data_IF_172574036560
#
_entry.id   IF_172574036560
#
_cell.length_a   1.000
_cell.length_b   1.000
_cell.length_c   1.000
_cell.angle_alpha   90.00
_cell.angle_beta   90.00
_cell.angle_gamma   90.00
#
_symmetry.space_group_name_H-M   'P 1'
#
loop_
_entity.id
_entity.type
_entity.pdbx_description
1 polymer ?
#
# COMPACT_ATOMS: atom_id res chain seq x y z
N UNK A 1 -3.70 16.94 -6.85
CA UNK A 1 -3.38 14.72 -6.06
C UNK A 1 -1.85 14.51 -6.17
N UNK A 2 -1.33 14.11 -4.78
CA UNK A 2 -0.11 13.57 -5.37
C UNK A 2 -0.46 11.81 -5.55
N UNK A 3 0.69 11.26 -5.41
CA UNK A 3 0.75 9.42 -5.60
C UNK A 3 0.44 8.56 -4.59
N UNK A 4 -0.55 7.81 -4.96
CA UNK A 4 -0.16 7.07 -3.62
C UNK A 4 0.39 5.90 -3.79
N UNK A 5 0.47 4.85 -2.90
CA UNK A 5 1.63 3.83 -2.78
C UNK A 5 1.04 2.32 -3.34
N UNK A 6 1.72 1.48 -3.51
CA UNK A 6 1.32 -0.14 -3.26
C UNK A 6 2.12 -0.34 -2.40
N UNK A 7 1.40 -1.49 -1.38
CA UNK A 7 1.64 -1.81 0.18
C UNK A 7 1.37 -3.83 0.00
N UNK A 8 1.89 -4.80 0.80
CA UNK A 8 1.67 -6.07 0.51
C UNK A 8 1.10 -6.15 2.31
N UNK A 9 -0.25 -6.90 2.12
CA UNK A 9 -0.73 -7.08 3.29
C UNK A 9 0.01 -7.97 4.02
N UNK A 10 0.54 -7.64 5.47
CA UNK A 10 1.20 -8.33 6.60
C UNK A 10 0.66 -9.40 7.26
N UNK A 11 -0.87 -8.74 7.94
CA UNK A 11 -1.60 -9.04 8.54
C UNK A 11 -2.04 -7.68 9.59
N UNK A 12 -2.65 -8.40 10.92
CA UNK A 12 -3.16 -7.73 11.48
C UNK A 12 -2.25 -7.87 12.60
N UNK A 13 -2.77 -7.14 13.82
CA UNK A 13 -1.81 -7.08 15.12
C UNK A 13 -2.66 -6.05 15.91
N UNK A 14 -1.90 -5.37 17.67
CA UNK A 14 -2.96 -4.54 18.04
C UNK A 14 -1.68 -3.70 18.43
N UNK A 15 -1.66 -2.64 18.37
CA UNK A 15 -0.64 -1.75 19.66
C UNK A 15 -1.41 -0.77 20.64
N UNK A 16 -0.81 -1.33 21.89
CA UNK A 16 -1.13 -0.44 22.45
C UNK A 16 -0.86 0.80 22.99
N UNK A 17 -1.68 2.00 23.51
CA UNK A 17 -1.40 3.28 23.85
C UNK A 17 -0.96 3.77 25.20
N UNK A 18 -0.10 4.25 25.57
CA UNK A 18 -0.08 5.07 26.82
C UNK A 18 -1.31 5.43 27.55
N UNK A 19 -2.11 5.40 27.36
CA UNK A 19 -3.92 5.94 27.57
C UNK A 19 -4.26 3.91 28.10
N UNK A 20 -3.71 3.47 27.67
CA UNK A 20 -4.25 2.08 28.27
C UNK A 20 -5.03 1.00 26.93
N UNK A 21 -5.24 2.04 25.97
CA UNK A 21 -6.55 1.80 24.62
C UNK A 21 -5.35 0.98 23.86
N UNK A 22 -6.27 -0.34 23.69
CA UNK A 22 -5.43 -1.66 22.68
C UNK A 22 -6.65 -1.17 21.06
N UNK A 23 -5.35 -0.62 20.31
CA UNK A 23 -5.44 0.07 18.92
C UNK A 23 -5.28 -1.31 17.60
N UNK A 24 -6.28 -2.25 17.19
CA UNK A 24 -6.20 -2.85 16.44
C UNK A 24 -6.11 -2.20 14.95
N UNK A 25 -4.58 -2.67 14.45
CA UNK A 25 -3.85 -2.40 12.88
C UNK A 25 -3.55 -3.34 12.25
N UNK A 26 -3.90 -2.69 11.03
CA UNK A 26 -2.98 -3.61 9.92
C UNK A 26 -1.86 -3.64 9.70
N UNK A 27 -0.62 -4.49 9.21
CA UNK A 27 0.89 -3.73 9.03
C UNK A 27 0.30 -4.26 7.72
N UNK A 28 1.41 -3.15 7.09
CA UNK A 28 1.29 -2.83 5.55
C UNK A 28 2.79 -2.75 5.27
N UNK A 29 3.54 -3.56 4.60
CA UNK A 29 4.70 -3.47 3.50
C UNK A 29 5.25 -2.90 2.63
N UNK A 30 5.67 -2.09 2.57
CA UNK A 30 6.30 -1.62 0.98
C UNK A 30 7.37 -2.14 0.86
N UNK A 31 7.47 -3.12 -0.31
CA UNK A 31 8.36 -3.90 -1.16
C UNK A 31 8.73 -3.01 -2.56
N UNK A 32 9.87 -2.36 -1.86
CA UNK A 32 10.51 -1.98 -2.95
C UNK A 32 9.68 -1.53 -4.27
N UNK A 33 8.56 0.03 -3.40
CA UNK A 33 7.82 0.60 -4.58
C UNK A 33 8.70 1.73 -5.38
N UNK A 34 8.78 1.34 -6.56
CA UNK A 34 9.83 2.40 -7.26
C UNK A 34 8.86 3.14 -8.40
N UNK A 35 8.84 4.14 -8.80
CA UNK A 35 8.36 4.60 -10.39
C UNK A 35 9.65 3.76 -11.61
N UNK A 36 7.78 3.30 -12.16
CA UNK A 36 8.64 2.63 -13.64
C UNK A 36 8.54 3.76 -14.74
N UNK A 37 7.13 4.12 -14.54
CA UNK A 37 6.59 5.41 -16.16
C UNK A 37 6.31 6.54 -15.09
N UNK A 38 6.19 7.75 -15.85
CA UNK A 38 5.89 8.55 -16.35
C UNK A 38 4.61 9.24 -17.22
N UNK A 39 3.70 9.08 -16.98
CA UNK A 39 2.86 9.61 -18.00
C UNK A 39 2.46 11.40 -18.26
N UNK A 40 2.71 11.98 -19.52
CA UNK A 40 2.71 13.32 -19.60
C UNK A 40 1.32 13.85 -20.36
N UNK A 41 0.74 14.75 -20.36
CA UNK A 41 0.00 15.17 -21.06
C UNK A 41 0.20 15.45 -22.89
N UNK A 42 1.20 15.56 -22.93
CA UNK A 42 1.79 16.07 -24.40
C UNK A 42 1.59 14.44 -25.19
N UNK A 43 2.40 13.14 -24.56
CA UNK A 43 2.41 12.32 -24.94
C UNK A 43 1.23 11.06 -24.88
N UNK A 44 0.92 11.13 -23.48
CA UNK A 44 -0.47 10.30 -23.29
C UNK A 44 -1.63 10.65 -22.96
N UNK A 45 -1.84 12.00 -22.93
CA UNK A 45 -3.31 12.81 -22.68
C UNK A 45 -3.76 12.71 -21.35
N UNK A 46 -2.72 12.30 -20.34
CA UNK A 46 -3.32 12.75 -18.72
C UNK A 46 -1.90 12.25 -18.16
N UNK A 47 -1.71 12.85 -16.84
CA UNK A 47 -0.53 12.88 -16.01
C UNK A 47 -0.87 11.79 -15.30
N UNK A 48 -0.01 10.96 -15.34
CA UNK A 48 0.33 9.86 -14.03
C UNK A 48 1.63 9.52 -13.47
N UNK A 49 1.92 8.93 -12.27
CA UNK A 49 3.05 7.99 -11.88
C UNK A 49 2.61 6.51 -12.00
N UNK A 50 3.58 5.73 -12.94
CA UNK A 50 3.37 5.01 -12.80
C UNK A 50 4.16 4.12 -11.78
N UNK A 51 3.62 3.13 -10.48
CA UNK A 51 4.43 2.35 -9.41
C UNK A 51 4.72 1.20 -9.81
N UNK A 52 5.97 0.32 -9.40
CA UNK A 52 5.82 -0.68 -9.33
C UNK A 52 6.32 -1.70 -7.98
N UNK A 53 6.01 -2.56 -7.49
CA UNK A 53 6.28 -2.94 -6.23
C UNK A 53 6.55 -4.38 -6.47
N UNK A 54 7.11 -4.95 -5.35
CA UNK A 54 7.66 -6.63 -4.92
C UNK A 54 8.64 -6.96 -6.26
N UNK A 55 9.52 -7.59 -6.28
CA UNK A 55 10.14 -8.06 -7.24
C UNK A 55 9.56 -9.25 -7.66
N UNK A 56 9.87 -9.44 -8.90
CA UNK A 56 9.45 -10.71 -10.22
C UNK A 56 10.53 -11.19 -10.76
N UNK A 57 10.80 -12.48 -10.46
CA UNK A 57 11.86 -13.49 -11.55
C UNK A 57 11.75 -13.10 -12.76
N UNK A 58 12.79 -12.44 -13.60
CA UNK A 58 12.83 -12.50 -14.72
C UNK A 58 12.58 -13.18 -15.86
N UNK A 59 12.49 -14.56 -15.47
CA UNK A 59 12.18 -16.07 -16.23
C UNK A 59 10.73 -15.81 -16.50
N UNK A 60 10.16 -14.94 -15.38
CA UNK A 60 8.50 -15.58 -15.20
C UNK A 60 8.01 -13.88 -15.61
N UNK A 61 8.25 -13.19 -16.29
CA UNK A 61 7.86 -11.72 -16.88
C UNK A 61 8.23 -12.30 -18.52
N UNK A 62 7.31 -11.49 -19.20
CA UNK A 62 7.15 -11.75 -20.82
C UNK A 62 8.03 -10.79 -21.33
N UNK A 63 8.81 -10.84 -22.39
CA UNK A 63 9.25 -9.70 -23.07
C UNK A 63 9.15 -8.41 -22.92
N UNK A 64 7.93 -8.25 -23.76
CA UNK A 64 7.47 -6.82 -23.70
C UNK A 64 7.58 -5.90 -22.19
N UNK A 65 7.36 -6.60 -21.34
CA UNK A 65 6.96 -6.25 -19.73
C UNK A 65 8.66 -6.08 -19.17
N UNK A 66 9.48 -6.83 -19.79
CA UNK A 66 10.69 -6.47 -19.53
C UNK A 66 11.19 -5.53 -20.41
N UNK A 67 11.23 -5.62 -21.70
CA UNK A 67 11.79 -3.95 -22.35
C UNK A 67 11.13 -2.76 -21.51
N UNK A 68 9.72 -2.89 -21.12
CA UNK A 68 9.21 -1.38 -20.06
C UNK A 68 10.16 -1.30 -19.00
N UNK A 69 10.68 -2.28 -18.35
CA UNK A 69 11.17 -1.91 -16.86
C UNK A 69 12.67 -1.98 -17.85
N UNK A 70 13.34 -2.28 -18.39
CA UNK A 70 14.58 -2.12 -18.91
C UNK A 70 14.52 -0.71 -19.60
N UNK A 71 13.63 -0.26 -19.82
CA UNK A 71 13.49 1.38 -20.43
C UNK A 71 13.86 2.44 -19.13
N UNK A 72 13.25 2.18 -17.81
CA UNK A 72 12.90 2.36 -17.17
C UNK A 72 13.87 2.49 -15.74
N UNK A 73 15.40 1.22 -16.40
CA UNK A 73 16.65 1.01 -15.53
C UNK A 73 16.02 0.33 -13.95
N UNK A 74 14.96 -0.35 -14.03
CA UNK A 74 14.63 -0.58 -12.94
C UNK A 74 14.12 -2.44 -13.01
N UNK A 75 14.20 -3.35 -11.74
CA UNK A 75 14.23 -4.72 -11.76
C UNK A 75 12.94 -5.05 -12.03
N UNK A 76 12.13 -5.68 -12.99
CA UNK A 76 11.45 -6.32 -13.10
C UNK A 76 10.14 -6.48 -11.70
N UNK A 77 9.37 -5.78 -11.58
CA UNK A 77 8.25 -5.65 -10.29
C UNK A 77 7.05 -7.10 -10.59
N UNK A 78 6.58 -7.28 -9.63
CA UNK A 78 5.51 -8.23 -9.26
C UNK A 78 4.43 -7.55 -9.94
N UNK A 79 4.05 -6.09 -8.70
CA UNK A 79 2.72 -5.53 -9.34
C UNK A 79 3.06 -4.19 -9.91
N UNK A 80 2.58 -3.93 -10.67
CA UNK A 80 2.19 -2.05 -11.66
C UNK A 80 0.90 -1.57 -11.62
N UNK A 81 0.90 -0.38 -10.72
CA UNK A 81 -0.46 0.46 -10.79
C UNK A 81 0.17 1.74 -11.25
N UNK A 82 -0.56 2.45 -11.84
CA UNK A 82 -0.71 3.98 -11.78
C UNK A 82 -1.63 4.67 -11.02
N UNK A 83 -1.18 5.97 -10.82
CA UNK A 83 -1.47 6.81 -10.12
C UNK A 83 -1.89 7.94 -10.71
N UNK A 84 -3.04 8.86 -10.77
CA UNK A 84 -3.15 9.80 -12.02
C UNK A 84 -2.48 10.86 -10.80
N UNK A 85 -1.88 11.70 -10.94
CA UNK A 85 -1.08 12.97 -9.74
C UNK A 85 -1.37 14.76 -10.57
N UNK A 86 -1.41 15.50 -9.97
CA UNK A 86 -1.68 16.88 -10.80
C UNK A 86 0.44 16.97 -11.42
N UNK A 87 0.21 18.06 -12.04
CA UNK A 87 1.77 17.75 -13.00
C UNK A 87 2.67 18.17 -11.74
N UNK A 88 2.29 19.14 -10.75
CA UNK A 88 3.17 19.29 -9.71
C UNK A 88 4.04 18.00 -9.07
N UNK A 89 2.80 16.96 -9.39
CA UNK A 89 3.02 15.63 -8.34
C UNK A 89 3.54 14.31 -9.27
N UNK A 90 4.37 14.70 -10.63
CA UNK A 90 4.99 13.88 -11.25
C UNK A 90 6.60 13.78 -10.51
N UNK A 91 7.09 12.82 -10.35
CA UNK A 91 8.28 11.97 -9.60
C UNK A 91 8.88 11.37 -10.75
N UNK A 92 10.24 11.47 -10.60
CA UNK A 92 11.05 10.91 -11.93
C UNK A 92 11.01 9.29 -11.80
N UNK A 93 11.37 9.14 -13.00
CA UNK A 93 11.69 7.81 -13.11
C UNK A 93 12.76 6.54 -12.90
N UNK A 94 12.68 5.72 -11.35
CA UNK A 94 13.59 4.42 -10.79
C UNK A 94 13.70 5.49 -9.10
N UNK A 95 12.52 6.50 -9.10
CA UNK A 95 12.39 7.00 -7.47
C UNK A 95 11.73 5.95 -6.82
N UNK A 96 12.50 5.90 -5.53
CA UNK A 96 12.15 4.84 -4.94
C UNK A 96 11.03 6.11 -3.51
N UNK A 97 10.07 5.05 -3.18
CA UNK A 97 8.55 5.59 -2.45
C UNK A 97 9.42 5.01 -0.81
N UNK A 98 9.53 5.53 0.04
CA UNK A 98 9.46 5.44 1.39
C UNK A 98 7.96 5.49 2.56
N UNK A 99 8.13 4.52 3.47
CA UNK A 99 6.87 4.76 4.95
C UNK A 99 6.61 6.16 5.08
N UNK A 100 7.64 7.33 4.94
CA UNK A 100 7.74 8.66 5.44
C UNK A 100 6.89 9.07 4.41
N UNK A 101 6.15 8.58 3.06
CA UNK A 101 5.26 8.99 2.17
C UNK A 101 3.79 9.13 3.14
N UNK A 102 3.40 9.12 4.14
CA UNK A 102 2.42 9.29 5.02
C UNK A 102 3.23 9.40 6.39
N UNK A 103 2.15 10.29 6.73
CA UNK A 103 2.47 10.89 8.53
C UNK A 103 1.48 10.08 9.19
N UNK A 104 1.87 10.27 10.60
CA UNK A 104 1.19 9.44 11.61
C UNK A 104 0.02 10.21 11.68
N UNK A 105 -1.76 10.06 12.10
CA UNK A 105 -2.74 10.52 12.03
C UNK A 105 -3.57 11.02 10.95
N UNK A 106 -2.90 10.61 9.65
CA UNK A 106 -2.91 10.43 8.74
C UNK A 106 -4.43 9.78 8.24
N UNK A 107 -5.39 10.20 7.55
CA UNK A 107 -6.58 9.79 6.67
C UNK A 107 -6.17 8.96 5.43
N UNK A 108 -6.47 7.85 4.85
CA UNK A 108 -6.06 7.27 4.17
C UNK A 108 -7.33 6.28 3.45
N UNK A 109 -7.25 6.17 2.11
CA UNK A 109 -8.22 5.19 1.64
C UNK A 109 -7.77 3.76 0.76
N UNK A 110 -7.64 2.82 1.45
CA UNK A 110 -6.73 1.57 1.16
C UNK A 110 -7.72 0.56 0.16
N UNK A 111 -7.72 0.55 -1.45
CA UNK A 111 -7.93 -0.30 -1.87
C UNK A 111 -7.72 -1.85 -1.86
N UNK A 112 -8.57 -2.72 -2.42
CA UNK A 112 -7.55 -4.26 -2.15
C UNK A 112 -8.77 -4.62 -2.74
N UNK A 113 -8.58 -6.47 -3.21
CA UNK A 113 -9.25 -7.44 -4.16
C UNK A 113 -9.61 -8.71 -2.45
N UNK A 114 -10.83 -8.49 -2.13
CA UNK A 114 -11.43 -8.97 -1.05
C UNK A 114 -11.43 -10.59 -1.51
N UNK A 115 -10.91 -11.26 -0.28
CA UNK A 115 -10.98 -12.65 -0.07
C UNK A 115 -12.56 -12.91 -0.55
N UNK A 116 -12.00 -14.23 -1.80
CA UNK A 116 -13.15 -14.52 -2.27
C UNK A 116 -14.04 -15.96 -1.24
N UNK A 117 -15.45 -16.50 -1.22
CA UNK A 117 -15.98 -16.95 -0.78
C UNK A 117 -16.69 -17.80 -1.44
N UNK A 118 -16.10 -18.15 -2.62
CA UNK A 118 -17.34 -18.71 -3.99
C UNK A 118 -18.64 -18.22 -3.79
N UNK A 119 -19.31 -18.97 -4.83
CA UNK A 119 -21.05 -19.06 -4.59
C UNK A 119 -21.12 -18.91 -2.94
N UNK A 120 -22.44 -18.04 -2.71
CA UNK A 120 -22.95 -17.57 -1.72
C UNK A 120 -24.14 -17.55 -2.00
N UNK A 121 -24.90 -18.45 -0.73
CA UNK A 121 -26.64 -18.48 -0.85
C UNK A 121 -27.25 -17.02 -0.36
N UNK A 122 -28.18 -16.76 -0.62
CA UNK A 122 -28.78 -15.48 0.42
C UNK A 122 -28.67 -14.82 1.14
N UNK A 123 -28.82 -15.74 2.28
CA UNK A 123 -28.57 -15.64 3.76
C UNK A 123 -27.21 -15.49 4.30
N UNK A 124 -26.14 -16.07 3.51
CA UNK A 124 -24.65 -15.59 3.94
C UNK A 124 -24.27 -14.32 2.89
N UNK A 125 -24.54 -14.12 2.00
CA UNK A 125 -24.42 -12.93 1.02
C UNK A 125 -25.01 -11.71 1.07
N UNK A 126 -26.12 -11.87 1.42
CA UNK A 126 -27.06 -10.53 2.11
C UNK A 126 -27.85 -10.41 3.04
N UNK A 127 -27.73 -11.35 4.08
CA UNK A 127 -27.67 -11.55 5.84
C UNK A 127 -29.23 -11.40 5.75
N UNK A 128 -29.79 -12.61 4.77
CA UNK A 128 -31.46 -13.16 4.73
C UNK A 128 -31.54 -13.78 6.00
N UNK A 129 -32.75 -14.18 6.47
CA UNK A 129 -33.07 -14.63 7.56
C UNK A 129 -33.75 -16.46 7.05
N UNK A 130 -34.18 -16.44 6.00
CA UNK A 130 -34.21 -17.62 5.27
C UNK A 130 -35.65 -17.46 6.17
N UNK A 131 -35.75 -19.43 5.96
CA UNK A 131 -36.88 -19.75 6.43
C UNK A 131 -37.25 -20.51 8.06
N UNK A 132 -38.32 -21.16 8.75
CA UNK A 132 -38.48 -21.33 9.98
C UNK A 132 -37.76 -22.41 9.79
N UNK A 133 -36.95 -23.17 11.17
CA UNK A 133 -36.51 -24.33 10.90
C UNK A 133 -37.65 -25.50 11.69
N UNK A 134 -39.00 -24.75 12.14
CA UNK A 134 -40.00 -26.06 12.51
C UNK A 134 -41.16 -25.81 11.21
N UNK A 135 -42.74 -26.23 12.07
CA UNK A 135 -43.79 -25.63 11.17
C UNK A 135 -43.84 -25.93 10.03
N UNK A 136 -43.80 -27.40 9.83
CA UNK A 136 -43.98 -27.58 8.56
C UNK A 136 -42.89 -27.69 7.31
N UNK A 137 -42.23 -26.44 7.76
CA UNK A 137 -41.21 -26.12 6.64
C UNK A 137 -40.06 -27.36 6.22
N UNK A 138 -40.23 -27.76 5.25
CA UNK A 138 -39.13 -28.61 4.15
C UNK A 138 -38.78 -28.16 3.49
N UNK A 139 -37.00 -28.68 3.33
CA UNK A 139 -36.38 -28.33 2.39
C UNK A 139 -35.45 -26.75 2.52
N UNK A 140 -36.87 -26.26 2.46
CA UNK A 140 -36.66 -24.54 2.20
C UNK A 140 -35.91 -23.98 3.24
N UNK A 141 -35.26 -24.03 4.33
CA UNK A 141 -34.80 -23.33 5.45
C UNK A 141 -34.12 -22.35 5.30
N UNK A 142 -32.73 -22.30 3.82
CA UNK A 142 -32.05 -21.12 3.53
C UNK A 142 -32.74 -20.36 2.26
N UNK A 143 -33.34 -20.50 1.40
CA UNK A 143 -34.17 -19.93 0.90
C UNK A 143 -34.31 -18.47 0.88
N UNK A 144 -34.38 -17.71 -0.15
CA UNK A 144 -34.31 -16.09 -0.24
C UNK A 144 -35.40 -16.03 -0.24
N UNK A 145 -36.64 -16.78 -0.17
CA UNK A 145 -38.15 -16.29 -0.34
C UNK A 145 -38.24 -15.72 -1.52
N UNK A 146 -39.36 -15.33 -1.56
CA UNK A 146 -40.19 -14.45 -2.88
C UNK A 146 -39.18 -13.82 -3.77
N UNK A 147 -39.23 -14.26 -4.75
CA UNK A 147 -38.32 -13.04 -5.79
C UNK A 147 -38.83 -11.92 -6.44
N UNK A 148 -40.49 -11.84 -6.91
CA UNK A 148 -41.52 -10.86 -6.98
C UNK A 148 -43.00 -10.90 -6.79
N UNK A 149 -43.59 -10.28 -7.53
CA UNK A 149 -45.44 -10.30 -7.65
C UNK A 149 -45.42 -11.15 -8.88
N UNK A 150 -46.36 -11.61 -8.90
CA UNK A 150 -47.09 -12.86 -9.88
C UNK A 150 -46.62 -12.11 -11.61
N UNK A 151 -48.07 -12.20 -12.32
CA UNK A 151 -48.24 -11.25 -13.12
C UNK A 151 -47.91 -9.97 -13.77
N UNK A 152 -47.76 -8.90 -12.22
CA UNK A 152 -47.72 -8.08 -12.27
C UNK A 152 -46.60 -7.60 -11.97
N UNK A 153 -45.25 -7.13 -11.86
CA UNK A 153 -44.58 -6.53 -12.86
C UNK A 153 -44.19 -7.68 -14.29
N UNK A 154 -44.76 -8.54 -13.54
CA UNK A 154 -43.90 -10.19 -14.76
C UNK A 154 -42.49 -9.99 -15.19
N UNK A 155 -41.91 -9.45 -13.90
CA UNK A 155 -40.03 -9.79 -14.19
C UNK A 155 -39.81 -9.59 -13.00
N UNK A 156 -38.83 -9.79 -12.25
CA UNK A 156 -37.69 -9.69 -11.40
C UNK A 156 -37.07 -8.42 -11.27
N UNK A 157 -36.82 -7.50 -10.75
CA UNK A 157 -36.71 -6.16 -10.59
C UNK A 157 -34.88 -6.30 -10.69
N UNK A 158 -34.52 -5.14 -11.00
CA UNK A 158 -33.22 -5.38 -11.13
C UNK A 158 -32.42 -5.13 -10.12
N UNK A 159 -31.31 -5.82 -10.01
CA UNK A 159 -30.63 -5.49 -8.11
C UNK A 159 -31.11 -6.09 -7.11
N UNK A 160 -32.20 -6.94 -7.86
CA UNK A 160 -32.91 -8.21 -6.37
C UNK A 160 -31.93 -9.11 -5.46
N UNK A 161 -31.58 -8.86 -4.72
CA UNK A 161 -30.45 -9.68 -3.83
C UNK A 161 -30.63 -11.18 -3.56
N UNK A 162 -29.43 -11.97 -4.61
CA UNK A 162 -29.71 -13.22 -4.56
C UNK A 162 -28.29 -14.12 -4.72
N UNK A 163 -28.79 -15.38 -4.35
CA UNK A 163 -27.43 -16.11 -4.21
C UNK A 163 -26.67 -15.96 -5.41
N UNK A 164 -25.59 -15.87 -5.20
CA UNK A 164 -24.28 -15.80 -5.94
C UNK A 164 -22.81 -16.07 -5.75
N UNK A 165 -22.06 -15.62 -6.61
CA UNK A 165 -20.45 -15.03 -5.78
C UNK A 165 -20.38 -13.84 -5.03
N UNK A 166 -19.35 -14.75 -4.17
CA UNK A 166 -19.18 -13.51 -3.10
C UNK A 166 -17.64 -13.44 -2.71
N UNK A 167 -17.38 -12.36 -2.72
CA UNK A 167 -15.92 -11.46 -2.37
C UNK A 167 -15.42 -12.04 -3.56
N UNK A 168 -13.65 -12.03 -3.61
CA UNK A 168 -12.95 -11.47 -4.71
C UNK A 168 -13.58 -10.59 -5.73
N UNK A 169 -13.66 -9.22 -5.23
CA UNK A 169 -13.62 -8.18 -5.99
C UNK A 169 -13.31 -6.77 -5.47
N UNK A 170 -12.88 -6.10 -6.30
CA UNK A 170 -12.12 -4.83 -5.33
C UNK A 170 -13.26 -3.96 -4.59
N UNK A 171 -12.92 -3.35 -3.49
CA UNK A 171 -13.40 -2.58 -2.62
C UNK A 171 -12.35 -1.57 -1.82
N UNK A 172 -12.61 -0.54 -1.29
CA UNK A 172 -12.17 0.32 -0.56
C UNK A 172 -12.86 0.33 0.32
N UNK A 173 -12.21 0.76 1.56
CA UNK A 173 -12.26 0.91 2.69
C UNK A 173 -11.84 2.58 3.51
N UNK A 174 -12.74 3.40 2.96
CA UNK A 174 -12.44 5.20 3.05
C UNK A 174 -11.94 5.18 4.66
N UNK A 175 -11.24 6.15 4.21
CA UNK A 175 -10.72 7.08 6.21
C UNK A 175 -10.04 6.18 7.44
N UNK A 176 -9.25 5.42 6.93
CA UNK A 176 -8.59 4.59 7.92
C UNK A 176 -7.59 5.76 8.68
N UNK A 177 -7.09 5.90 9.56
CA UNK A 177 -6.06 6.33 10.61
C UNK A 177 -4.61 5.78 10.26
N UNK A 178 -3.99 6.40 9.70
CA UNK A 178 -2.39 5.56 10.10
C UNK A 178 -1.94 6.13 11.99
N UNK A 179 -1.61 5.25 12.15
CA UNK A 179 -1.02 5.07 13.52
C UNK A 179 0.34 5.39 14.22
N UNK A 180 1.27 5.38 13.16
CA UNK A 180 2.63 4.95 12.84
C UNK A 180 3.21 4.48 11.63
N UNK A 181 4.47 4.97 11.27
CA UNK A 181 5.02 4.15 10.37
C UNK A 181 6.23 3.91 10.85
N UNK A 182 7.04 2.87 10.20
CA UNK A 182 8.48 2.56 10.69
C UNK A 182 9.24 2.64 8.94
N UNK A 183 9.96 3.53 8.87
CA UNK A 183 10.96 3.69 7.85
C UNK A 183 11.82 2.89 7.60
N UNK A 184 12.34 2.64 8.83
CA UNK A 184 13.87 1.20 8.66
C UNK A 184 13.40 0.21 7.85
N UNK A 185 12.04 -0.20 8.01
CA UNK A 185 11.22 -1.76 7.63
C UNK A 185 10.64 -1.43 6.87
N UNK A 186 10.06 -0.17 6.25
CA UNK A 186 9.11 0.16 5.37
C UNK A 186 7.63 -0.50 5.84
N UNK A 187 7.78 -0.19 6.69
CA UNK A 187 6.15 -0.66 7.32
C UNK A 187 5.08 0.25 7.84
N UNK A 188 3.84 0.39 7.62
CA UNK A 188 3.26 1.64 7.73
C UNK A 188 1.88 0.58 8.38
N UNK A 189 1.29 1.24 10.27
CA UNK A 189 0.05 0.63 10.92
C UNK A 189 -0.67 1.66 10.17
N UNK A 190 -1.93 0.78 9.75
CA UNK A 190 -3.46 1.38 9.16
C UNK A 190 -4.51 0.87 10.15
N UNK A 191 -4.91 1.68 11.25
CA UNK A 191 -5.97 1.56 12.25
C UNK A 191 -7.43 0.98 11.48
N UNK A 192 -7.22 -0.55 11.99
CA UNK A 192 -8.54 -1.24 11.86
C UNK A 192 -8.28 -2.51 10.80
N UNK A 193 -9.27 -2.85 10.31
CA UNK A 193 -8.96 -3.90 8.83
C UNK A 193 -8.71 -3.02 7.78
N UNK A 194 -7.91 -4.03 6.60
CA UNK A 194 -8.16 -3.67 5.46
C UNK A 194 -8.78 -4.72 4.39
N UNK A 195 -9.05 -4.56 2.94
CA UNK A 195 -9.69 -5.98 2.48
C UNK A 195 -8.28 -6.59 1.78
N UNK A 196 -8.53 -7.81 1.53
CA UNK A 196 -7.65 -8.96 1.00
C UNK A 196 -7.40 -9.95 2.28
N UNK A 197 -7.02 -10.54 1.71
CA UNK A 197 -5.84 -11.76 2.85
C UNK A 197 -4.51 -11.09 2.71
N UNK A 198 -3.77 -12.26 4.07
CA UNK A 198 -2.12 -11.97 4.33
C UNK A 198 -1.93 -12.45 3.02
N UNK A 199 -0.76 -11.43 2.44
CA UNK A 199 0.13 -11.23 1.58
C UNK A 199 -0.61 -10.66 0.17
N UNK A 200 -2.10 -10.12 0.29
CA UNK A 200 -2.63 -9.88 -0.44
C UNK A 200 -1.72 -7.87 -1.08
N UNK A 201 -1.90 -7.77 -2.51
CA UNK A 201 -1.25 -6.33 -2.86
C UNK A 201 -2.69 -5.18 -2.65
N UNK A 202 -2.32 -3.89 -1.99
CA UNK A 202 -3.26 -3.01 -2.17
C UNK A 202 -2.83 -1.72 -2.35
N UNK A 203 -3.41 -0.63 -3.12
CA UNK A 203 -3.66 0.65 -2.93
C UNK A 203 -3.79 1.61 -2.10
N UNK A 204 -2.98 2.51 -1.74
CA UNK A 204 -3.13 2.99 -0.36
C UNK A 204 -2.84 4.63 -1.34
N UNK A 205 -3.87 5.23 -0.91
CA UNK A 205 -3.71 6.67 -1.20
C UNK A 205 -4.92 7.80 0.10
N UNK A 206 -3.96 9.05 -0.03
CA UNK A 206 -4.49 9.80 0.72
C UNK A 206 -6.40 10.19 0.65
N UNK A 207 -6.73 9.97 2.01
CA UNK A 207 -8.62 10.24 2.08
C UNK A 207 -9.04 10.95 1.13
N UNK A 208 -9.99 10.77 -0.19
CA UNK A 208 -10.48 11.80 -0.79
C UNK A 208 -11.49 12.68 -0.25
N UNK A 209 -12.43 12.32 1.09
CA UNK A 209 -13.08 13.11 1.09
C UNK A 209 -12.72 13.85 2.46
N UNK A 210 -11.58 13.80 2.85
CA UNK A 210 -10.61 14.42 4.06
C UNK A 210 -9.73 15.00 3.39
N UNK A 211 -9.39 16.69 4.16
CA UNK A 211 -8.08 17.51 3.44
C UNK A 211 -7.24 16.88 3.72
N UNK A 212 -5.59 17.04 2.84
CA UNK A 212 -4.84 16.20 3.03
C UNK A 212 -4.46 16.75 4.10
N UNK A 213 -3.39 16.26 5.10
CA UNK A 213 -2.70 16.70 6.79
C UNK A 213 -1.60 17.55 6.21
N UNK A 214 -1.34 18.60 6.60
CA UNK A 214 -0.31 19.91 6.44
C UNK A 214 1.06 19.23 6.05
N UNK A 215 1.67 18.53 7.59
CA UNK A 215 2.65 17.87 7.41
C UNK A 215 3.34 16.76 5.99
N UNK A 216 2.16 16.51 5.38
CA UNK A 216 2.70 15.28 4.70
C UNK A 216 3.45 15.67 3.35
N UNK A 217 4.62 15.13 2.74
CA UNK A 217 5.38 15.04 1.95
C UNK A 217 4.50 15.50 0.63
N UNK A 218 5.67 16.28 -0.25
CA UNK A 218 4.89 16.18 -1.41
C UNK A 218 6.14 16.83 -2.09
N UNK A 219 5.89 16.05 -3.56
CA UNK A 219 5.30 15.54 -4.05
C UNK A 219 4.59 13.99 -3.42
N UNK A 220 6.12 13.68 -2.91
CA UNK A 220 6.56 12.20 -2.25
C UNK A 220 7.24 12.01 -1.07
N UNK A 221 7.41 11.12 -0.31
CA UNK A 221 8.69 10.91 0.85
C UNK A 221 8.96 9.41 -0.35
N UNK A 222 10.26 10.35 -0.53
CA UNK A 222 11.12 9.90 -1.17
C UNK A 222 12.57 9.08 -0.32
N UNK A 223 12.61 7.40 -0.79
CA UNK A 223 14.00 7.20 -0.01
C UNK A 223 15.26 7.99 -0.44
N UNK A 224 15.90 8.88 0.34
CA UNK A 224 16.69 8.93 0.33
C UNK A 224 18.25 8.30 -0.02
N UNK A 225 18.93 8.54 -0.95
CA UNK A 225 19.96 7.35 -1.71
C UNK A 225 21.17 8.05 -0.45
N UNK A 226 21.33 6.58 0.24
CA UNK A 226 22.50 7.00 0.86
C UNK A 226 23.92 7.67 0.74
N UNK A 227 23.55 8.60 1.04
CA UNK A 227 25.32 9.52 0.13
C UNK A 227 26.53 9.19 1.34
N UNK A 228 26.97 8.18 0.28
CA UNK A 228 28.56 7.56 0.35
C UNK A 228 29.55 8.66 0.58
N UNK A 229 29.07 9.88 1.36
CA UNK A 229 30.17 10.91 1.30
C UNK A 229 29.69 11.06 2.43
N UNK A 230 30.23 10.73 3.99
CA UNK A 230 31.08 11.04 5.29
C UNK A 230 32.34 11.04 4.89
N UNK A 231 32.71 11.78 4.02
CA UNK A 231 34.33 12.06 4.19
C UNK A 231 34.72 12.60 5.58
N UNK A 232 35.29 12.00 5.95
CA UNK A 232 35.56 12.36 7.65
C UNK A 232 36.77 13.75 7.59
N UNK A 233 36.30 14.02 8.66
CA UNK A 233 37.29 15.48 8.86
C UNK A 233 39.03 14.94 8.56
N UNK A 234 39.50 15.86 7.65
CA UNK A 234 40.72 15.31 7.34
C UNK A 234 41.69 16.66 8.85
N UNK A 235 41.86 15.86 9.40
CA UNK A 235 42.91 15.68 11.14
C UNK A 235 44.04 16.29 9.84
N UNK A 236 44.29 17.77 10.17
CA UNK A 236 45.60 18.66 9.35
C UNK A 236 46.59 18.00 10.97
N UNK A 237 47.87 17.91 10.61
CA UNK A 237 48.73 17.51 11.76
C UNK A 237 49.32 18.96 11.50
N UNK A 238 49.45 20.18 13.03
CA UNK A 238 49.99 20.99 12.74
C UNK A 238 51.36 20.19 13.43
N UNK A 239 52.65 20.72 12.14
CA UNK A 239 53.85 21.18 12.60
C UNK A 239 54.13 21.99 13.82
N UNK A 240 55.06 21.95 14.63
CA UNK A 240 56.26 23.12 15.26
C UNK A 240 57.35 22.06 15.78
N UNK A 241 58.16 21.58 15.24
CA UNK A 241 59.57 22.25 15.48
C UNK A 241 59.77 22.61 17.14
N UNK A 242 60.57 21.96 17.65
CA UNK A 242 61.93 22.89 18.15
C UNK A 242 63.19 21.83 19.37
N UNK A 243 63.68 21.55 18.67
CA UNK A 243 65.14 21.81 19.40
C UNK A 243 65.46 20.95 20.30
N UNK A 244 67.02 20.03 19.95
CA UNK A 244 67.85 20.38 20.83
C UNK A 244 68.48 19.72 21.89
N UNK A 245 69.30 19.39 22.07
CA UNK A 245 70.20 18.99 23.19
C UNK A 245 71.03 17.69 23.81
N UNK A 246 71.65 16.78 23.24
CA UNK A 246 72.98 16.42 23.80
C UNK A 246 72.99 15.94 24.93
N UNK A 247 73.60 14.59 25.39
CA UNK A 247 74.58 14.32 25.55
C UNK A 247 74.77 12.94 26.24
N UNK A 248 75.47 12.89 25.55
CA UNK A 248 76.56 11.50 26.43
C UNK A 248 76.72 10.20 27.66
N UNK A 249 76.87 9.32 27.43
CA UNK A 249 77.69 8.62 28.88
C UNK A 249 77.32 7.00 28.63
N UNK A 250 77.94 6.24 27.99
CA UNK A 250 79.21 5.75 28.41
C UNK A 250 78.61 4.13 29.28
N UNK A 251 79.05 3.43 28.99
CA UNK A 251 79.38 2.20 29.98
C UNK A 251 78.12 1.16 30.82
N UNK A 252 78.54 -0.10 30.10
CA UNK A 252 77.91 -0.84 31.34
C UNK A 252 77.34 -2.19 30.24
#
# INVERSE_FOLDING_TARGET
MRTGVIAKKMGMTRLFQDDGRHVPVTVLALEGVQVVARREMDKDGYVAVQLGAGSAKAKNVAKPQRGHFGKAEVEPKAVVCEFRVEEDGLLDVGAEIAADHFVAGQLVDVSGRTQGKGFAGAMKRWGFGGLRASHGVSLSHRSHGSTGNRQDPGRVFKNKKMAGHMGDRNRTQQNLEIVSTDVERGLIFVKGSVPGHKGAWLIVKDAVKVPRHADVPYPAGLKQAANSNDSAPADTPADEAASAEATEGQEG
#
